data_IF_742553238194
#
_entry.id   IF_742553238194
#
_cell.length_a   1.000
_cell.length_b   1.000
_cell.length_c   1.000
_cell.angle_alpha   90.00
_cell.angle_beta   90.00
_cell.angle_gamma   90.00
#
_symmetry.space_group_name_H-M   'P 1'
#
loop_
_entity.id
_entity.type
_entity.pdbx_description
1 polymer ?
#
# COMPACT_ATOMS: atom_id res chain seq x y z
N UNK A 1 -12.32 -6.83 7.26
CA UNK A 1 -12.32 -5.63 6.46
C UNK A 1 -10.78 -5.01 6.18
N UNK A 2 -10.74 -4.79 4.68
CA UNK A 2 -9.71 -4.62 4.80
C UNK A 2 -9.10 -3.05 5.46
N UNK A 3 -7.79 -2.60 5.10
CA UNK A 3 -7.49 -1.34 5.83
C UNK A 3 -6.15 -0.86 4.67
N UNK A 4 -5.93 0.66 4.31
CA UNK A 4 -4.80 0.66 3.69
C UNK A 4 -4.36 2.18 4.41
N UNK A 5 -3.23 2.62 4.24
CA UNK A 5 -2.37 3.72 4.63
C UNK A 5 -1.20 3.75 4.00
N UNK A 6 -1.01 5.90 4.24
CA UNK A 6 0.06 5.84 3.06
C UNK A 6 0.03 6.86 3.51
N UNK A 7 1.31 7.88 2.67
CA UNK A 7 2.10 9.49 2.85
C UNK A 7 2.49 9.90 1.51
N UNK A 8 2.40 10.77 1.45
CA UNK A 8 3.30 11.91 -0.09
C UNK A 8 3.41 12.88 0.53
N UNK A 9 4.86 13.17 -0.31
CA UNK A 9 5.59 14.41 -0.25
C UNK A 9 5.72 15.00 -1.35
N UNK A 10 5.06 15.68 -1.76
CA UNK A 10 5.31 16.27 -3.54
C UNK A 10 6.27 17.44 -3.73
N UNK A 11 6.80 17.58 -2.72
CA UNK A 11 7.75 19.24 -2.49
C UNK A 11 9.26 18.83 -2.31
N UNK A 12 9.36 17.61 -1.69
CA UNK A 12 10.71 16.96 -1.96
C UNK A 12 10.78 15.48 -1.83
N UNK A 13 11.83 14.19 -1.57
CA UNK A 13 11.85 13.08 -1.78
C UNK A 13 11.42 12.45 -0.48
N UNK A 14 10.81 11.29 -0.37
CA UNK A 14 10.86 11.04 1.22
C UNK A 14 11.86 10.47 1.69
N UNK A 15 12.25 10.74 3.08
CA UNK A 15 13.71 10.20 3.36
C UNK A 15 13.67 9.66 4.49
N UNK A 16 11.96 8.98 4.98
CA UNK A 16 11.91 8.04 6.06
C UNK A 16 12.35 6.84 5.37
N UNK A 17 12.62 5.66 6.39
CA UNK A 17 13.06 4.52 6.14
C UNK A 17 11.22 3.39 5.76
N UNK A 18 11.59 2.89 5.06
CA UNK A 18 10.45 1.98 5.24
C UNK A 18 9.76 1.99 6.12
N UNK A 19 10.77 1.66 7.54
CA UNK A 19 10.41 1.15 8.82
C UNK A 19 8.73 1.75 9.18
N UNK A 20 8.55 3.62 8.95
CA UNK A 20 7.60 4.19 9.03
C UNK A 20 6.10 3.34 8.28
N UNK A 21 6.00 3.31 7.14
CA UNK A 21 5.31 2.82 6.90
C UNK A 21 4.38 1.62 6.71
N UNK A 22 5.66 0.66 7.40
CA UNK A 22 5.54 -0.69 7.67
C UNK A 22 4.50 -0.53 9.54
N UNK A 23 5.30 -0.04 9.98
CA UNK A 23 4.50 0.54 11.19
C UNK A 23 2.98 1.15 11.11
N UNK A 24 2.96 1.90 10.12
CA UNK A 24 1.01 2.13 9.94
C UNK A 24 0.73 1.32 9.58
N UNK A 25 1.21 0.65 8.86
CA UNK A 25 0.58 -0.46 8.27
C UNK A 25 0.11 -1.22 9.19
N UNK A 26 1.28 -2.04 10.45
CA UNK A 26 1.06 -2.60 11.56
C UNK A 26 -0.32 -2.17 12.48
N UNK A 27 -0.50 -1.11 12.33
CA UNK A 27 -1.81 -0.74 13.14
C UNK A 27 -3.09 -0.61 12.64
N UNK A 28 -3.24 -1.35 11.63
CA UNK A 28 -4.69 -2.47 10.55
C UNK A 28 -4.45 -3.66 10.82
N UNK A 29 -3.34 -4.46 11.33
CA UNK A 29 -3.57 -5.63 11.70
C UNK A 29 -5.07 -5.90 11.59
N UNK A 30 -5.88 -5.67 12.54
CA UNK A 30 -7.35 -6.04 12.92
C UNK A 30 -8.00 -6.19 11.91
N UNK A 31 -8.24 -5.57 10.96
CA UNK A 31 -8.61 -5.22 9.74
C UNK A 31 -8.23 -5.85 8.34
N UNK A 32 -6.70 -6.29 8.24
CA UNK A 32 -6.76 -7.39 7.47
C UNK A 32 -5.48 -8.00 8.06
N UNK A 33 -5.80 -9.29 8.73
CA UNK A 33 -4.68 -10.00 8.90
C UNK A 33 -3.84 -10.88 8.06
N UNK A 34 -4.18 -10.79 6.78
CA UNK A 34 -4.09 -12.03 5.72
C UNK A 34 -3.02 -11.86 4.98
N UNK A 35 -2.87 -10.52 4.95
CA UNK A 35 -1.93 -10.67 3.89
C UNK A 35 -1.83 -8.62 3.99
N UNK A 36 -0.01 -8.56 3.45
CA UNK A 36 0.25 -7.14 3.85
C UNK A 36 1.13 -6.78 2.33
N UNK A 37 0.58 -5.77 1.61
CA UNK A 37 1.07 -5.19 0.40
C UNK A 37 1.24 -3.74 0.45
N UNK A 38 2.90 -3.67 -0.43
CA UNK A 38 3.54 -2.16 -0.13
C UNK A 38 4.13 -1.61 -1.53
N UNK A 39 3.83 -0.60 -1.71
CA UNK A 39 3.77 0.37 -2.80
C UNK A 39 5.13 1.90 -2.21
N UNK A 40 6.44 1.73 -2.51
CA UNK A 40 7.08 2.64 -2.16
C UNK A 40 8.06 3.38 -3.55
N UNK A 41 7.80 5.00 -3.50
CA UNK A 41 8.47 5.77 -4.30
C UNK A 41 8.73 6.82 -3.73
N UNK A 42 9.46 7.37 -4.57
CA UNK A 42 10.67 8.92 -4.26
C UNK A 42 9.37 9.93 -3.31
N UNK A 43 8.01 9.93 -3.75
CA UNK A 43 7.42 10.97 -3.34
C UNK A 43 5.90 10.05 -2.32
N UNK A 44 5.83 8.88 -2.47
CA UNK A 44 4.44 8.34 -1.98
C UNK A 44 4.98 6.95 -1.57
N UNK A 45 4.57 6.82 -0.38
CA UNK A 45 4.78 5.24 0.38
C UNK A 45 2.99 4.82 0.33
N UNK A 46 2.83 3.43 0.13
CA UNK A 46 1.24 3.04 0.52
C UNK A 46 1.39 1.86 0.72
N UNK A 47 0.30 1.54 1.71
CA UNK A 47 0.42 0.14 2.13
C UNK A 47 -0.79 -0.40 2.59
N UNK A 48 -1.30 -1.37 2.11
CA UNK A 48 -2.44 -2.39 2.66
C UNK A 48 -2.50 -3.04 3.66
N UNK A 49 -3.70 -3.57 4.07
CA UNK A 49 -3.96 -4.78 5.12
C UNK A 49 -5.03 -5.71 4.89
N UNK A 50 -4.88 -6.84 4.16
CA UNK A 50 -5.95 -7.50 3.31
C UNK A 50 -6.53 -8.52 4.01
N UNK A 51 -7.98 -8.42 4.07
CA UNK A 51 -8.80 -9.52 4.29
C UNK A 51 -8.98 -10.51 3.26
N UNK A 52 -8.68 -11.42 3.38
CA UNK A 52 -8.97 -12.43 2.13
C UNK A 52 -9.83 -13.21 2.51
N UNK A 53 -11.18 -13.12 1.44
CA UNK A 53 -12.57 -13.67 1.16
C UNK A 53 -12.57 -14.40 -0.17
N UNK A 54 -12.40 -13.39 -0.67
CA UNK A 54 -12.53 -14.13 -2.63
C UNK A 54 -10.56 -13.63 -3.24
N UNK A 55 -10.88 -14.56 -3.89
CA UNK A 55 -9.58 -14.89 -4.99
C UNK A 55 -8.08 -14.26 -4.11
N UNK A 56 -7.72 -15.39 -3.32
CA UNK A 56 -6.39 -14.89 -2.61
C UNK A 56 -5.24 -14.20 -3.54
N UNK A 57 -5.10 -14.65 -4.59
CA UNK A 57 -3.99 -14.94 -6.00
C UNK A 57 -4.44 -13.42 -7.07
N UNK A 58 -5.67 -12.91 -7.29
CA UNK A 58 -6.18 -11.69 -7.80
C UNK A 58 -6.08 -10.30 -7.10
N UNK A 59 -6.63 -10.84 -5.87
CA UNK A 59 -6.94 -9.38 -5.22
C UNK A 59 -5.79 -8.64 -4.08
N UNK A 60 -4.57 -9.03 -5.04
CA UNK A 60 -3.31 -8.38 -3.92
C UNK A 60 -3.08 -7.12 -4.27
N UNK A 61 -3.23 -6.22 -3.46
CA UNK A 61 -2.85 -4.77 -3.25
C UNK A 61 -1.41 -4.12 -2.81
N UNK A 62 -1.23 -3.02 -3.16
CA UNK A 62 -1.93 -2.03 -3.99
C UNK A 62 -1.72 -3.03 -5.00
N UNK A 63 -2.41 -2.20 -6.34
CA UNK A 63 -2.49 -3.01 -7.42
C UNK A 63 -1.71 -1.71 -8.38
N UNK A 64 -0.98 -2.18 -9.16
CA UNK A 64 -0.34 -1.08 -10.18
C UNK A 64 -0.69 -1.63 -11.67
N UNK A 65 -0.86 -0.71 -12.44
CA UNK A 65 -0.89 -0.32 -13.56
C UNK A 65 0.65 0.40 -14.68
N UNK A 66 1.05 -0.54 -15.42
CA UNK A 66 2.19 0.60 -16.34
C UNK A 66 2.08 1.15 -17.60
N UNK A 67 2.42 2.18 -17.70
CA UNK A 67 2.03 2.69 -19.06
C UNK A 67 2.93 3.87 -19.22
N UNK A 68 2.98 3.84 -20.59
CA UNK A 68 4.37 4.49 -21.05
C UNK A 68 4.66 6.12 -20.54
N UNK A 69 3.67 6.38 -20.14
CA UNK A 69 3.63 8.20 -19.32
C UNK A 69 3.25 8.12 -17.79
N UNK A 70 3.76 6.84 -17.23
CA UNK A 70 3.08 6.56 -15.50
C UNK A 70 2.69 5.71 -15.17
N UNK A 71 2.50 5.79 -13.90
CA UNK A 71 1.84 4.27 -13.27
C UNK A 71 0.91 4.80 -12.38
N UNK A 72 -0.21 3.75 -12.64
CA UNK A 72 -1.24 3.83 -11.71
C UNK A 72 -1.09 2.95 -10.79
N UNK A 73 -1.34 3.63 -9.53
CA UNK A 73 -1.20 2.19 -8.35
C UNK A 73 -2.34 2.87 -7.74
N UNK A 74 -3.24 1.77 -7.00
CA UNK A 74 -4.47 1.82 -6.45
C UNK A 74 -4.74 0.75 -5.07
N UNK A 75 -5.07 1.49 -4.17
CA UNK A 75 -5.54 0.80 -3.03
C UNK A 75 -7.31 1.02 -2.68
N UNK A 76 -7.74 0.01 -2.26
CA UNK A 76 -9.02 0.19 -1.94
C UNK A 76 -9.31 -0.74 -0.64
N UNK A 77 -10.74 -0.27 -0.28
CA UNK A 77 -11.13 -1.12 0.99
C UNK A 77 -12.71 -1.84 0.39
#
# INVERSE_FOLDING_TARGET
>A
MCGFTGYANFIDKIHHSKSVIQQMNASLSKRGPDEDGYYYSDYVHLAHKRLIVIDPEGGKQPMIEHYSYGDYIICYN
#
